data_IF_159327999012
#
_entry.id   IF_159327999012
#
_cell.length_a   1.000
_cell.length_b   1.000
_cell.length_c   1.000
_cell.angle_alpha   90.00
_cell.angle_beta   90.00
_cell.angle_gamma   90.00
#
_symmetry.space_group_name_H-M   'P 1'
#
loop_
_entity.id
_entity.type
_entity.pdbx_description
1 polymer ?
#
# COMPACT_ATOMS: atom_id res chain seq x y z
N UNK A 1 8.72 18.34 8.97
CA UNK A 1 8.10 19.56 8.21
C UNK A 1 8.70 19.47 6.89
N UNK A 2 8.46 19.03 5.98
CA UNK A 2 8.95 18.75 4.70
C UNK A 2 8.56 19.65 3.46
N UNK A 3 7.34 20.40 3.49
CA UNK A 3 6.52 21.51 2.77
C UNK A 3 5.45 20.64 2.38
N UNK A 4 4.98 19.63 2.49
CA UNK A 4 4.02 18.54 2.23
C UNK A 4 2.88 18.91 2.91
N UNK A 5 1.85 19.19 2.21
CA UNK A 5 0.45 19.14 2.18
C UNK A 5 -0.17 17.84 2.68
N UNK A 6 -1.44 18.10 3.24
CA UNK A 6 -1.80 16.69 3.40
C UNK A 6 -2.42 16.40 2.66
N UNK A 7 -3.08 16.92 1.25
CA UNK A 7 -3.30 16.77 -0.30
C UNK A 7 -2.54 16.32 -0.98
N UNK A 8 -1.40 16.48 -0.27
CA UNK A 8 -0.21 16.01 -1.20
C UNK A 8 0.79 14.34 -0.72
N UNK A 9 -0.43 13.87 -0.06
CA UNK A 9 -0.05 12.47 0.67
C UNK A 9 -0.79 11.59 0.33
N UNK A 10 -0.70 10.09 0.09
CA UNK A 10 -1.73 8.93 -0.16
C UNK A 10 -0.66 8.00 1.09
N UNK A 11 -1.64 7.42 1.44
CA UNK A 11 -1.38 5.84 2.33
C UNK A 11 -2.20 5.30 1.36
N UNK A 12 -0.92 3.74 0.72
CA UNK A 12 -1.69 3.03 -0.16
C UNK A 12 -1.97 1.39 0.33
N UNK A 13 -2.78 0.85 0.33
CA UNK A 13 -2.45 -0.93 0.95
C UNK A 13 -2.76 -1.65 -0.07
N UNK A 14 -2.47 -2.50 -0.36
CA UNK A 14 -2.76 -4.05 -0.73
C UNK A 14 -3.94 -4.10 -1.21
N UNK A 15 -4.97 -4.48 -0.05
CA UNK A 15 -6.27 -4.94 -0.43
C UNK A 15 -6.66 -4.26 0.91
N UNK A 16 -7.96 -4.20 1.02
CA UNK A 16 -8.85 -3.58 2.27
C UNK A 16 -8.96 -4.43 3.30
N UNK A 17 -8.61 -5.58 3.52
CA UNK A 17 -8.95 -6.18 4.95
C UNK A 17 -7.42 -6.97 4.75
N UNK A 18 -7.14 -7.68 6.42
CA UNK A 18 -6.17 -8.81 6.60
C UNK A 18 -7.06 -9.46 7.24
N UNK A 19 -7.16 -11.25 7.02
CA UNK A 19 -7.37 -11.81 7.83
C UNK A 19 -6.24 -12.54 8.97
N UNK A 20 -6.46 -12.56 10.13
CA UNK A 20 -5.22 -12.57 11.28
C UNK A 20 -5.27 -14.25 11.18
N UNK A 21 -4.42 -14.54 11.79
CA UNK A 21 -4.43 -16.23 12.48
C UNK A 21 -5.59 -17.02 13.43
N UNK A 22 -5.99 -15.57 14.50
CA UNK A 22 -6.61 -16.35 15.04
C UNK A 22 -8.16 -15.62 14.80
N UNK A 23 -8.28 -15.62 13.65
CA UNK A 23 -9.54 -15.24 12.33
C UNK A 23 -10.15 -14.26 12.33
N UNK A 24 -9.85 -13.53 13.30
CA UNK A 24 -9.83 -11.77 13.67
C UNK A 24 -9.83 -11.37 12.00
N UNK A 25 -10.71 -10.44 11.43
CA UNK A 25 -10.36 -9.57 10.05
C UNK A 25 -9.93 -8.11 10.79
N UNK A 26 -8.61 -7.77 10.24
CA UNK A 26 -8.52 -6.34 10.45
C UNK A 26 -8.91 -5.49 8.72
N UNK A 27 -9.76 -4.33 9.25
CA UNK A 27 -9.88 -3.41 7.71
C UNK A 27 -8.97 -1.97 8.14
N UNK A 28 -7.76 -2.22 7.06
CA UNK A 28 -7.10 -0.80 7.03
C UNK A 28 -7.34 0.36 7.39
N UNK A 29 -8.47 0.73 6.15
CA UNK A 29 -9.20 2.20 6.13
C UNK A 29 -9.85 2.26 7.37
N UNK A 30 -10.94 1.21 8.29
CA UNK A 30 -11.38 1.66 9.35
C UNK A 30 -10.21 2.15 10.43
N UNK A 31 -8.96 1.38 10.72
CA UNK A 31 -8.01 2.13 11.19
C UNK A 31 -7.03 2.97 11.07
N UNK A 32 -7.25 3.48 9.77
CA UNK A 32 -6.48 4.55 9.29
C UNK A 32 -7.24 5.74 9.61
N UNK A 33 -8.29 5.68 9.29
CA UNK A 33 -9.19 6.87 9.61
C UNK A 33 -9.71 7.02 10.81
N UNK A 34 -9.63 6.12 12.08
CA UNK A 34 -9.79 6.25 13.36
C UNK A 34 -8.58 6.53 13.94
N UNK A 35 -7.05 6.50 13.20
CA UNK A 35 -6.00 7.68 13.98
C UNK A 35 -5.86 8.10 13.53
N UNK A 36 -6.35 8.95 12.31
CA UNK A 36 -6.28 10.38 11.72
C UNK A 36 -7.21 11.28 12.51
N UNK A 37 -8.43 10.59 12.96
CA UNK A 37 -9.71 11.49 13.31
C UNK A 37 -8.91 11.82 15.04
N UNK A 38 -8.45 10.54 15.52
CA UNK A 38 -7.47 10.59 17.01
C UNK A 38 -6.79 12.24 17.08
N UNK A 39 -5.77 12.17 15.85
CA UNK A 39 -4.99 13.57 15.57
C UNK A 39 -5.77 14.74 14.95
N UNK A 40 -6.79 14.87 14.82
CA UNK A 40 -7.65 15.55 13.79
C UNK A 40 -6.84 15.70 12.52
N UNK A 41 -5.96 15.07 11.33
CA UNK A 41 -5.72 14.86 10.46
C UNK A 41 -6.88 14.60 9.38
N UNK A 42 -6.89 15.91 8.59
CA UNK A 42 -8.24 15.24 7.40
C UNK A 42 -7.70 14.37 6.48
N UNK A 43 -8.58 13.36 6.04
CA UNK A 43 -8.26 12.74 5.05
C UNK A 43 -9.71 12.18 4.14
N UNK A 44 -9.01 11.87 2.82
CA UNK A 44 -10.26 11.37 2.39
C UNK A 44 -10.34 10.17 1.52
N UNK A 45 -11.59 9.37 0.89
CA UNK A 45 -10.99 8.14 0.75
C UNK A 45 -11.29 8.08 -0.72
N UNK A 46 -10.02 7.65 -1.26
CA UNK A 46 -9.63 7.09 -2.89
C UNK A 46 -10.79 5.67 -3.37
N UNK A 47 -11.92 6.73 -4.10
CA UNK A 47 -12.50 5.33 -5.03
C UNK A 47 -12.37 5.95 -5.99
N UNK A 48 -13.28 5.33 -7.34
CA UNK A 48 -13.31 5.42 -8.89
C UNK A 48 -13.59 7.31 -8.58
N UNK A 49 -14.82 7.18 -7.88
CA UNK A 49 -15.61 9.00 -8.40
C UNK A 49 -15.06 10.14 -7.69
N UNK A 50 -14.78 10.31 -6.53
CA UNK A 50 -14.39 11.74 -5.67
C UNK A 50 -12.69 11.57 -5.95
N UNK A 51 -11.60 10.47 -6.07
CA UNK A 51 -10.39 11.10 -5.91
C UNK A 51 -10.12 11.92 -7.22
N UNK A 52 -10.85 11.52 -8.67
CA UNK A 52 -10.57 12.17 -10.11
C UNK A 52 -11.03 13.58 -10.52
N UNK A 53 -12.04 14.05 -8.97
CA UNK A 53 -12.22 15.63 -9.35
C UNK A 53 -12.46 16.15 -7.77
N UNK A 54 -12.13 15.45 -6.73
CA UNK A 54 -12.04 16.16 -5.47
C UNK A 54 -10.58 17.39 -5.19
N UNK A 55 -10.87 18.12 -4.87
CA UNK A 55 -9.48 19.14 -4.78
C UNK A 55 -9.18 17.94 -3.19
N UNK A 56 -7.89 17.68 -3.41
CA UNK A 56 -7.17 17.03 -2.43
C UNK A 56 -6.79 17.50 -0.92
N UNK A 57 -8.00 17.99 -0.39
CA UNK A 57 -7.25 18.52 0.77
C UNK A 57 -7.37 17.73 2.17
N UNK A 58 -7.32 16.54 1.82
CA UNK A 58 -6.93 15.76 2.73
C UNK A 58 -5.37 14.41 2.41
N UNK A 59 -4.97 13.80 3.59
CA UNK A 59 -4.34 12.19 3.42
C UNK A 59 -5.08 11.94 2.72
N UNK A 60 -5.18 11.29 1.77
CA UNK A 60 -5.68 9.80 0.72
C UNK A 60 -5.36 8.33 1.39
N UNK A 61 -6.39 7.99 1.50
CA UNK A 61 -6.27 6.49 2.07
C UNK A 61 -7.06 5.70 0.89
N UNK A 62 -6.36 4.81 0.43
CA UNK A 62 -6.41 3.89 -1.16
C UNK A 62 -5.52 2.65 -0.92
N UNK A 63 -6.75 1.81 -1.83
CA UNK A 63 -6.29 0.25 -1.65
C UNK A 63 -5.17 0.55 -3.32
N UNK A 64 -4.67 -0.28 -3.87
CA UNK A 64 -4.00 -0.56 -5.00
C UNK A 64 -4.78 -0.56 -6.36
N UNK A 65 -6.61 -0.82 -5.97
CA UNK A 65 -7.19 -0.45 -7.62
C UNK A 65 -7.47 1.15 -7.59
N UNK A 66 -7.40 1.77 -6.60
CA UNK A 66 -8.20 3.38 -6.83
C UNK A 66 -7.17 4.88 -6.77
N UNK A 67 -5.61 3.58 -6.49
CA UNK A 67 -4.28 4.57 -6.91
C UNK A 67 -4.37 4.57 -8.17
N UNK A 68 -4.53 4.16 -9.23
CA UNK A 68 -4.26 4.36 -10.65
C UNK A 68 -4.20 5.39 -11.18
N UNK A 69 -3.51 5.82 -11.52
CA UNK A 69 -3.65 7.31 -12.64
C UNK A 69 -3.49 8.61 -11.79
N UNK A 70 -3.46 8.24 -10.41
CA UNK A 70 -3.26 9.67 -9.33
C UNK A 70 -1.69 9.84 -9.07
N UNK A 71 -1.15 11.40 -9.00
CA UNK A 71 0.23 11.31 -8.85
C UNK A 71 0.04 12.03 -7.44
N UNK A 72 1.09 12.00 -6.38
CA UNK A 72 1.35 12.60 -5.12
C UNK A 72 2.67 12.92 -4.80
N UNK A 73 2.38 13.77 -3.91
CA UNK A 73 4.43 14.13 -3.87
C UNK A 73 4.62 13.46 -2.86
N UNK A 74 4.34 12.26 -1.52
CA UNK A 74 4.66 11.20 -1.20
C UNK A 74 3.47 10.28 -0.86
N UNK A 75 4.13 8.97 -1.09
CA UNK A 75 3.37 7.80 -0.92
C UNK A 75 3.89 7.03 0.35
N UNK A 76 2.76 6.17 1.12
CA UNK A 76 3.34 5.43 2.11
C UNK A 76 2.66 3.87 1.92
N UNK A 77 3.30 3.29 1.33
CA UNK A 77 3.04 1.94 0.99
C UNK A 77 2.83 1.01 1.77
N UNK A 78 1.90 0.36 3.02
CA UNK A 78 2.12 -0.22 3.56
C UNK A 78 1.83 -1.41 3.47
N UNK A 79 2.17 -2.35 4.16
CA UNK A 79 1.53 -3.92 4.52
C UNK A 79 1.98 -4.97 3.06
N UNK A 80 3.14 -4.27 2.80
CA UNK A 80 3.95 -4.78 1.60
C UNK A 80 3.59 -6.28 1.37
N UNK A 81 4.10 -6.89 2.32
CA UNK A 81 3.61 -7.95 2.49
C UNK A 81 2.55 -9.19 2.38
N UNK A 82 1.59 -8.65 2.44
CA UNK A 82 0.30 -8.79 1.91
C UNK A 82 -0.02 -9.19 0.60
N UNK A 83 0.66 -8.35 -0.39
CA UNK A 83 0.84 -8.63 -2.00
C UNK A 83 1.36 -10.53 -1.92
N UNK A 84 1.90 -10.85 -1.71
CA UNK A 84 3.14 -12.22 -1.74
C UNK A 84 2.46 -13.39 -0.66
N UNK A 85 1.80 -12.93 0.63
CA UNK A 85 1.21 -14.03 0.96
C UNK A 85 -0.19 -14.40 0.44
N UNK A 86 -1.37 -13.69 0.06
CA UNK A 86 -2.30 -14.18 -0.44
C UNK A 86 -1.95 -15.29 -1.20
N UNK A 87 -0.75 -15.26 -2.02
CA UNK A 87 -0.66 -15.63 -3.36
C UNK A 87 -0.25 -17.14 -3.40
N UNK A 88 0.50 -17.61 -2.73
CA UNK A 88 0.76 -19.05 -2.79
C UNK A 88 0.28 -19.94 -1.97
N UNK A 89 -0.42 -20.90 -3.14
CA UNK A 89 -0.31 -22.06 -3.08
C UNK A 89 0.58 -22.78 -3.06
N UNK A 90 1.61 -23.55 -2.60
CA UNK A 90 2.60 -24.04 -2.42
C UNK A 90 2.79 -25.39 -3.88
N UNK A 91 1.33 -25.65 -3.99
CA UNK A 91 1.49 -26.76 -4.68
C UNK A 91 1.43 -26.24 -6.68
N UNK A 92 1.22 -25.21 -6.88
CA UNK A 92 1.12 -24.91 -8.89
C UNK A 92 2.31 -23.98 -8.55
N UNK A 93 3.26 -24.31 -9.42
CA UNK A 93 4.35 -23.29 -9.69
C UNK A 93 4.17 -22.41 -11.02
N UNK A 94 3.71 -23.07 -12.03
CA UNK A 94 3.08 -22.00 -13.05
C UNK A 94 2.35 -21.28 -12.73
N UNK A 95 1.37 -20.89 -11.82
CA UNK A 95 0.80 -20.03 -10.43
C UNK A 95 1.92 -19.16 -10.08
N UNK A 96 2.77 -19.81 -9.42
CA UNK A 96 3.57 -18.66 -8.63
C UNK A 96 4.60 -17.62 -9.17
N UNK A 97 4.87 -18.03 -10.64
CA UNK A 97 5.54 -17.07 -11.54
C UNK A 97 4.82 -15.97 -11.88
N UNK A 98 3.23 -16.40 -12.39
CA UNK A 98 2.88 -15.43 -13.27
C UNK A 98 2.19 -13.79 -11.71
N UNK A 99 2.02 -14.80 -10.50
CA UNK A 99 1.66 -14.12 -9.54
C UNK A 99 2.49 -13.27 -9.08
N UNK A 100 3.93 -13.41 -9.16
CA UNK A 100 5.02 -12.86 -8.70
C UNK A 100 5.26 -11.73 -9.85
N UNK A 101 5.12 -11.91 -11.22
CA UNK A 101 5.35 -10.76 -12.28
C UNK A 101 3.71 -9.57 -11.84
N UNK A 102 2.58 -10.11 -11.37
CA UNK A 102 1.32 -9.74 -11.48
C UNK A 102 1.96 -8.75 -9.87
N UNK A 103 2.37 -9.09 -8.99
CA UNK A 103 2.63 -8.62 -7.69
C UNK A 103 3.25 -7.47 -7.88
N UNK A 104 5.09 -7.82 -8.97
CA UNK A 104 5.57 -6.86 -9.54
C UNK A 104 5.32 -5.47 -9.86
N UNK A 105 4.40 -5.99 -10.91
CA UNK A 105 3.37 -4.97 -11.85
C UNK A 105 2.55 -3.81 -10.93
N UNK A 106 2.05 -3.94 -9.59
CA UNK A 106 1.16 -3.43 -8.63
C UNK A 106 2.37 -2.67 -7.91
N UNK A 107 3.49 -3.59 -7.50
CA UNK A 107 4.79 -2.46 -6.59
C UNK A 107 4.57 -1.35 -7.31
N UNK A 108 5.48 -1.52 -8.76
CA UNK A 108 5.83 -0.59 -9.82
C UNK A 108 5.25 0.49 -9.56
N UNK A 109 3.81 0.26 -9.73
CA UNK A 109 2.23 0.73 -10.42
C UNK A 109 2.37 1.52 -9.09
N UNK A 110 2.22 1.54 -7.78
CA UNK A 110 2.31 2.43 -6.57
C UNK A 110 3.43 3.22 -6.68
N UNK A 111 5.06 3.16 -6.77
CA UNK A 111 5.99 3.09 -6.94
C UNK A 111 5.99 4.51 -7.69
N UNK A 112 5.65 4.46 -9.04
CA UNK A 112 5.13 5.52 -9.47
C UNK A 112 4.13 6.81 -9.25
N UNK A 113 3.44 6.34 -8.84
CA UNK A 113 2.35 7.39 -7.69
C UNK A 113 3.04 8.04 -7.20
N UNK A 114 4.73 8.25 -6.14
CA UNK A 114 5.14 9.08 -5.60
C UNK A 114 6.20 10.15 -6.50
N UNK A 115 5.89 10.79 -6.60
CA UNK A 115 6.85 11.98 -6.95
C UNK A 115 8.14 12.35 -6.68
N UNK A 116 8.01 12.70 -5.13
CA UNK A 116 9.42 13.11 -4.34
C UNK A 116 9.50 12.13 -3.45
N UNK A 117 8.81 11.63 -2.64
CA UNK A 117 8.54 10.72 -1.36
C UNK A 117 7.99 9.34 -1.39
N UNK A 118 9.08 8.30 -0.70
CA UNK A 118 8.25 6.97 -1.48
C UNK A 118 8.96 6.65 0.48
N UNK A 119 7.66 6.18 1.01
CA UNK A 119 7.64 5.02 2.01
C UNK A 119 7.15 3.92 2.07
N UNK A 120 7.91 2.34 2.21
CA UNK A 120 7.62 1.51 2.11
C UNK A 120 7.81 0.66 3.45
N UNK A 121 6.41 0.10 3.96
CA UNK A 121 6.46 -0.52 5.43
C UNK A 121 6.02 -1.89 5.03
N UNK A 122 6.54 -2.79 5.68
CA UNK A 122 6.47 -4.34 5.59
C UNK A 122 6.94 -4.96 6.72
N UNK A 123 6.46 -6.17 6.79
CA UNK A 123 7.18 -6.92 8.27
C UNK A 123 8.27 -7.79 7.52
N UNK A 124 9.39 -8.02 8.06
CA UNK A 124 10.74 -8.39 7.67
C UNK A 124 11.66 -9.59 8.39
N UNK A 125 11.57 -10.76 8.02
CA UNK A 125 12.24 -11.41 9.22
C UNK A 125 12.52 -13.15 7.86
N UNK A 126 13.02 -13.82 8.41
CA UNK A 126 13.76 -15.11 8.17
C UNK A 126 12.76 -16.02 7.21
N UNK A 127 11.22 -15.99 7.96
CA UNK A 127 10.38 -16.65 7.14
C UNK A 127 9.73 -15.59 5.85
N UNK A 128 10.34 -14.26 5.74
CA UNK A 128 9.69 -13.21 4.76
C UNK A 128 9.96 -13.75 3.20
N UNK A 129 8.99 -13.21 2.37
CA UNK A 129 8.86 -13.89 0.67
C UNK A 129 10.45 -13.39 0.50
N UNK A 130 10.74 -14.06 -0.98
CA UNK A 130 11.68 -13.46 -1.42
C UNK A 130 11.81 -12.40 -2.19
N UNK A 131 10.83 -11.99 -2.61
CA UNK A 131 10.19 -10.27 -3.21
C UNK A 131 10.48 -9.44 -1.81
N UNK A 132 10.58 -9.83 -0.92
CA UNK A 132 10.79 -8.84 0.58
C UNK A 132 12.32 -9.12 0.70
N UNK A 133 12.66 -9.87 1.01
CA UNK A 133 14.03 -9.96 0.98
C UNK A 133 15.11 -9.12 -0.42
N UNK A 134 14.64 -9.28 -1.39
CA UNK A 134 15.41 -8.51 -2.10
C UNK A 134 15.12 -7.09 -2.18
N UNK A 135 13.60 -6.88 -1.86
CA UNK A 135 13.43 -5.08 -1.69
C UNK A 135 14.06 -4.79 -0.72
N UNK A 136 14.46 -5.26 0.37
CA UNK A 136 15.33 -5.05 2.01
C UNK A 136 16.34 -5.11 1.38
N UNK A 137 16.99 -5.49 1.00
CA UNK A 137 18.40 -5.96 0.31
C UNK A 137 18.79 -4.82 -0.68
N UNK A 138 17.82 -4.62 -1.62
CA UNK A 138 18.23 -3.54 -2.39
C UNK A 138 18.80 -2.03 -1.68
N UNK A 139 17.80 -1.61 -0.77
CA UNK A 139 17.24 -0.40 -0.33
C UNK A 139 17.96 -0.45 0.66
N UNK A 140 19.05 -1.50 1.34
CA UNK A 140 20.06 -1.34 2.72
C UNK A 140 21.78 -1.82 2.05
N UNK A 141 21.45 -1.39 0.28
CA UNK A 141 22.86 -1.51 -0.06
C UNK A 141 23.55 0.34 -0.80
#
# INVERSE_FOLDING_TARGET
NKGLDYGDIAIVFPYNKKKLKNGKTIYFQYLLRKALDDVNIPYIIGDDDLTKHAKKTGITLSNLYFIKNLEYKAVVFCELEMLYNQTINKEDQDYQINDFIGDLNKIYMVINRASEYLTITTTFNENSSELIKILVNSINT
#
